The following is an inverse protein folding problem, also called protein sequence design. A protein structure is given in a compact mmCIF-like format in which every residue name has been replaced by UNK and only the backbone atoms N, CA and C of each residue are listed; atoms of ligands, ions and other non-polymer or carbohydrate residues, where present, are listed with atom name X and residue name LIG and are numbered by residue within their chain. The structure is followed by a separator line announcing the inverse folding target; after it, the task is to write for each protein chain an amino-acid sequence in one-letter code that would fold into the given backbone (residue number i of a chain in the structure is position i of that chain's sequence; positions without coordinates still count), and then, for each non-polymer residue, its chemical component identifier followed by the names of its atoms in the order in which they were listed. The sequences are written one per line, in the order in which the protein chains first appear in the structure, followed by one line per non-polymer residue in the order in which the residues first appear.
data_IF_964861596164
#
_entry.id   IF_964861596164
#
_cell.length_a   1.000
_cell.length_b   1.000
_cell.length_c   1.000
_cell.angle_alpha   90.00
_cell.angle_beta   90.00
_cell.angle_gamma   90.00
#
_symmetry.space_group_name_H-M   'P 1'
#
loop_
_entity.id
_entity.type
_entity.pdbx_description
1 polymer ?
#
# COMPACT_ATOMS: atom_id res chain seq x y z
N UNK A 1 -45.12 21.69 -5.17
CA UNK A 1 -44.70 21.04 -6.44
C UNK A 1 -42.97 21.42 -6.06
N UNK A 2 -42.99 22.91 -6.17
CA UNK A 2 -41.34 23.12 -5.57
C UNK A 2 -40.62 22.83 -4.18
N UNK A 3 -41.59 22.77 -3.39
CA UNK A 3 -40.72 22.00 -1.98
C UNK A 3 -40.67 20.52 -2.23
N UNK A 4 -41.43 19.81 -3.25
CA UNK A 4 -41.37 17.84 -3.33
C UNK A 4 -39.59 18.03 -3.98
N UNK A 5 -39.91 18.93 -5.07
CA UNK A 5 -38.53 18.69 -5.81
C UNK A 5 -36.96 19.19 -5.43
N UNK A 6 -37.02 19.85 -4.15
CA UNK A 6 -35.81 20.32 -3.52
C UNK A 6 -35.72 18.90 -2.46
N UNK A 7 -36.90 18.34 -1.81
CA UNK A 7 -36.14 17.42 -0.69
C UNK A 7 -36.32 16.42 -1.57
N UNK A 8 -36.56 15.53 -3.33
CA UNK A 8 -36.06 15.01 -3.69
C UNK A 8 -34.39 15.47 -4.21
N UNK A 9 -33.91 16.42 -4.41
CA UNK A 9 -32.55 16.71 -4.60
C UNK A 9 -31.57 17.18 -3.49
N UNK A 10 -32.14 16.99 -2.04
CA UNK A 10 -31.29 16.76 -1.07
C UNK A 10 -31.06 15.48 -0.76
N UNK A 11 -32.28 14.52 -1.01
CA UNK A 11 -32.32 13.48 -0.68
C UNK A 11 -30.90 12.49 -1.38
N UNK A 12 -31.14 13.38 -2.66
CA UNK A 12 -29.93 12.57 -4.07
C UNK A 12 -28.74 13.38 -3.68
N UNK A 13 -28.36 14.12 -2.73
CA UNK A 13 -27.34 14.68 -2.50
C UNK A 13 -26.42 14.20 -1.27
N UNK A 14 -27.59 13.85 0.08
CA UNK A 14 -27.15 13.58 0.85
C UNK A 14 -27.02 11.73 0.65
N UNK A 15 -27.79 11.12 -0.17
CA UNK A 15 -27.41 9.81 -0.36
C UNK A 15 -26.17 9.94 -1.29
N UNK A 16 -25.92 10.54 -2.23
CA UNK A 16 -24.74 10.53 -3.14
C UNK A 16 -23.08 10.85 -2.13
N UNK A 17 -23.38 11.88 -1.13
CA UNK A 17 -22.33 11.82 -0.16
C UNK A 17 -21.76 10.80 0.74
N UNK A 18 -23.32 10.44 0.68
CA UNK A 18 -22.70 8.75 1.76
C UNK A 18 -22.38 7.88 1.21
N UNK A 19 -22.78 7.53 0.10
CA UNK A 19 -22.10 6.73 -0.91
C UNK A 19 -20.14 6.85 -1.51
N UNK A 20 -20.02 8.13 -1.47
CA UNK A 20 -18.79 8.52 -1.91
C UNK A 20 -18.10 8.50 -0.77
N UNK A 21 -18.30 8.96 0.98
CA UNK A 21 -17.92 8.84 1.88
C UNK A 21 -17.51 7.35 1.96
N UNK A 22 -18.53 6.37 2.15
CA UNK A 22 -18.41 5.17 2.05
C UNK A 22 -17.04 4.54 1.12
N UNK A 23 -17.59 4.80 -0.09
CA UNK A 23 -16.55 4.55 -0.71
C UNK A 23 -14.84 4.91 -0.87
N UNK A 24 -14.98 6.10 0.11
CA UNK A 24 -13.72 6.63 0.11
C UNK A 24 -13.58 6.00 1.68
N UNK A 25 -13.92 5.35 2.29
CA UNK A 25 -13.52 4.61 3.59
C UNK A 25 -13.34 3.22 3.16
N UNK A 26 -14.04 2.61 2.51
CA UNK A 26 -13.61 1.27 2.05
C UNK A 26 -12.13 1.18 1.04
N UNK A 27 -11.88 2.16 0.04
CA UNK A 27 -11.01 2.09 -0.81
C UNK A 27 -9.74 2.87 -0.04
N UNK A 28 -9.99 3.70 0.99
CA UNK A 28 -8.87 4.59 1.98
C UNK A 28 -8.62 3.27 2.89
N UNK A 29 -7.18 2.35 2.89
CA UNK A 29 -7.54 1.92 3.46
C UNK A 29 -6.30 2.56 5.01
N UNK A 30 -7.61 3.24 5.97
CA UNK A 30 -7.73 3.55 7.25
C UNK A 30 -6.70 1.77 8.33
N UNK A 31 -5.59 3.04 8.71
CA UNK A 31 -4.59 1.61 9.57
C UNK A 31 -5.01 1.14 10.87
N UNK A 32 -6.17 1.00 10.97
CA UNK A 32 -6.65 1.21 12.37
C UNK A 32 -7.75 0.68 12.75
N UNK A 33 -8.62 -0.41 11.78
CA UNK A 33 -9.75 -0.75 12.41
C UNK A 33 -10.21 -2.39 11.28
N UNK A 34 -9.32 -3.05 11.09
CA UNK A 34 -9.54 -4.34 11.09
C UNK A 34 -8.46 -5.03 11.54
N UNK A 35 -9.29 -5.61 12.86
CA UNK A 35 -8.89 -6.83 13.55
C UNK A 35 -8.85 -7.80 13.22
N UNK A 36 -8.66 -8.70 12.10
CA UNK A 36 -9.16 -9.95 11.87
C UNK A 36 -8.88 -10.41 10.58
N UNK A 37 -9.12 -9.54 9.40
CA UNK A 37 -9.12 -9.95 7.89
C UNK A 37 -7.45 -10.37 7.48
N UNK A 38 -6.59 -11.22 8.17
CA UNK A 38 -5.39 -11.72 7.27
C UNK A 38 -5.46 -10.83 5.99
N UNK A 39 -4.16 -9.82 5.88
CA UNK A 39 -4.13 -9.36 4.47
C UNK A 39 -3.87 -10.56 3.90
N UNK A 40 -4.05 -10.60 2.56
CA UNK A 40 -3.72 -11.81 1.30
C UNK A 40 -2.26 -10.99 0.98
N UNK A 41 -1.54 -12.24 0.86
CA UNK A 41 0.14 -11.64 0.19
C UNK A 41 -0.17 -11.66 -1.46
N UNK A 42 -0.01 -10.73 -1.84
CA UNK A 42 -0.19 -10.64 -3.27
C UNK A 42 1.59 -11.56 -3.58
N UNK A 43 1.31 -12.40 -4.76
CA UNK A 43 2.06 -13.56 -5.07
C UNK A 43 2.80 -12.49 -6.17
N UNK A 44 4.29 -12.72 -6.02
CA UNK A 44 4.89 -12.43 -7.22
C UNK A 44 4.70 -13.45 -8.34
N UNK A 45 5.11 -13.15 -9.77
CA UNK A 45 4.79 -14.09 -10.83
C UNK A 45 5.97 -14.69 -10.69
N UNK A 46 7.06 -14.12 -10.62
CA UNK A 46 8.97 -14.85 -10.93
C UNK A 46 9.27 -15.00 -9.31
N UNK A 47 9.40 -16.06 -8.66
CA UNK A 47 9.93 -16.13 -7.28
C UNK A 47 11.51 -16.48 -7.58
N UNK A 48 11.99 -16.11 -8.49
CA UNK A 48 13.35 -16.75 -9.00
C UNK A 48 14.60 -15.67 -8.74
N UNK A 49 15.38 -15.64 -7.75
CA UNK A 49 16.24 -14.48 -7.13
C UNK A 49 16.69 -13.92 -8.26
N UNK A 50 17.17 -15.08 -8.71
CA UNK A 50 18.33 -14.90 -10.04
C UNK A 50 18.07 -13.74 -11.49
N UNK A 51 16.67 -13.79 -11.23
CA UNK A 51 15.87 -12.64 -12.17
C UNK A 51 15.82 -11.43 -11.80
N UNK A 52 16.44 -11.01 -10.36
CA UNK A 52 16.69 -9.56 -10.01
C UNK A 52 17.65 -9.45 -9.93
N UNK A 53 18.66 -8.74 -10.11
CA UNK A 53 20.05 -8.58 -10.39
C UNK A 53 20.28 -6.85 -9.63
N UNK A 54 19.16 -6.30 -9.14
CA UNK A 54 19.11 -5.43 -8.49
C UNK A 54 18.45 -5.47 -7.08
N UNK A 55 19.13 -5.04 -5.95
CA UNK A 55 18.69 -4.87 -4.46
C UNK A 55 18.79 -3.85 -4.11
N UNK A 56 17.76 -3.43 -3.48
CA UNK A 56 17.32 -2.13 -2.54
C UNK A 56 17.26 -2.40 -0.93
N UNK A 57 17.78 -2.21 -0.20
CA UNK A 57 17.17 -2.05 0.94
C UNK A 57 17.19 -0.29 1.83
N UNK A 58 16.12 -0.38 2.26
CA UNK A 58 15.24 0.88 2.98
C UNK A 58 14.61 0.28 4.31
N UNK A 59 14.94 1.58 5.22
CA UNK A 59 14.36 1.58 6.48
C UNK A 59 12.74 2.14 6.00
N UNK A 60 11.66 1.11 6.78
CA UNK A 60 10.64 1.88 7.29
C UNK A 60 10.07 1.64 8.25
N UNK A 61 9.55 3.02 8.72
CA UNK A 61 8.97 3.18 9.67
C UNK A 61 7.55 3.51 10.42
N UNK A 62 7.10 3.03 11.19
CA UNK A 62 5.15 2.48 11.12
C UNK A 62 4.72 0.95 11.38
N UNK A 63 5.88 0.62 11.40
CA UNK A 63 5.32 -1.30 10.91
C UNK A 63 5.89 -2.16 12.02
N UNK A 64 4.31 -1.84 12.78
CA UNK A 64 4.49 -2.86 13.84
C UNK A 64 3.78 -4.29 14.19
N UNK A 65 3.70 -4.61 13.08
CA UNK A 65 2.39 -5.88 13.23
C UNK A 65 2.75 -6.86 11.72
N UNK A 66 2.49 -7.95 11.90
CA UNK A 66 2.29 -8.73 10.49
C UNK A 66 1.94 -8.07 9.48
N UNK A 67 0.82 -7.60 9.44
CA UNK A 67 0.06 -6.93 8.98
C UNK A 67 0.24 -6.11 8.10
N UNK A 68 0.85 -5.14 8.78
CA UNK A 68 1.69 -3.51 8.39
C UNK A 68 2.56 -4.44 7.51
N UNK A 69 3.47 -5.59 7.49
CA UNK A 69 4.49 -6.09 6.47
C UNK A 69 3.75 -6.51 5.44
N UNK A 70 2.67 -7.14 5.55
CA UNK A 70 2.27 -7.54 4.36
C UNK A 70 1.59 -6.39 3.51
N UNK A 71 0.97 -5.12 4.31
CA UNK A 71 0.61 -4.36 3.41
C UNK A 71 2.04 -3.46 2.38
N UNK A 72 2.78 -3.27 3.22
CA UNK A 72 4.30 -2.94 2.35
C UNK A 72 4.51 -4.25 1.24
N UNK A 73 4.46 -4.73 1.69
CA UNK A 73 5.30 -6.50 0.52
C UNK A 73 3.75 -6.02 -0.55
N UNK A 74 2.44 -6.04 -0.19
CA UNK A 74 1.68 -6.31 -1.66
C UNK A 74 1.72 -4.73 -2.03
N UNK A 75 2.00 -3.44 -1.76
CA UNK A 75 2.05 -2.49 -2.42
C UNK A 75 3.04 -2.26 -3.23
N UNK A 76 4.49 -2.84 -2.76
CA UNK A 76 5.76 -2.44 -3.91
C UNK A 76 5.88 -4.03 -4.57
N UNK A 77 5.06 -5.02 -4.02
CA UNK A 77 5.26 -6.61 -4.69
C UNK A 77 4.01 -6.34 -6.20
N UNK A 78 3.17 -5.18 -6.54
CA UNK A 78 2.27 -4.87 -7.42
C UNK A 78 2.70 -3.73 -8.18
N UNK A 79 4.22 -3.57 -8.03
CA UNK A 79 4.94 -2.45 -9.14
C UNK A 79 5.46 -4.23 -10.18
N UNK A 80 5.77 -3.49 -11.17
CA UNK A 80 6.18 -4.68 -11.95
C UNK A 80 7.82 -4.76 -12.31
N UNK A 81 7.92 -6.16 -12.17
CA UNK A 81 9.54 -6.61 -12.08
C UNK A 81 10.05 -6.30 -10.56
N UNK A 82 9.38 -6.45 -9.43
CA UNK A 82 9.56 -5.96 -8.15
C UNK A 82 9.22 -7.32 -7.52
N UNK A 83 10.00 -7.12 -6.37
CA UNK A 83 9.69 -8.32 -5.42
C UNK A 83 10.41 -7.93 -4.47
N UNK A 84 9.70 -7.43 -3.13
CA UNK A 84 9.41 -6.85 -1.62
C UNK A 84 9.60 -8.34 -0.57
N UNK A 85 10.57 -8.14 0.16
CA UNK A 85 10.53 -8.53 1.62
C UNK A 85 10.55 -7.78 2.66
N UNK A 86 9.77 -7.80 3.87
CA UNK A 86 9.86 -6.75 4.75
C UNK A 86 10.29 -7.56 5.94
N UNK A 87 11.30 -7.22 6.70
CA UNK A 87 12.01 -7.24 7.62
C UNK A 87 11.49 -6.40 9.14
N UNK A 88 10.40 -7.42 10.09
CA UNK A 88 9.83 -6.23 11.01
C UNK A 88 10.98 -5.85 12.11
N UNK A 89 11.76 -7.12 12.45
CA UNK A 89 13.05 -7.21 13.45
C UNK A 89 14.04 -6.02 13.24
N UNK A 90 14.43 -5.99 11.72
CA UNK A 90 15.30 -4.86 11.39
C UNK A 90 14.68 -3.69 10.77
N UNK A 91 13.14 -3.55 11.11
CA UNK A 91 12.36 -2.29 10.68
C UNK A 91 12.56 -2.01 8.96
N UNK A 92 13.63 -2.94 8.04
CA UNK A 92 13.57 -2.63 6.83
C UNK A 92 12.60 -3.36 5.59
N UNK A 93 13.09 -2.82 4.82
CA UNK A 93 12.18 -3.59 3.29
C UNK A 93 13.58 -4.06 2.35
N UNK A 94 13.46 -5.30 2.09
CA UNK A 94 14.67 -5.38 0.67
C UNK A 94 13.60 -5.64 -0.04
N UNK A 95 14.07 -4.91 -1.29
CA UNK A 95 13.69 -4.77 -2.48
C UNK A 95 14.07 -5.50 -3.52
N UNK A 96 13.93 -6.32 -4.24
CA UNK A 96 14.65 -7.19 -5.68
C UNK A 96 13.88 -6.78 -6.74
N UNK A 97 14.54 -6.16 -8.01
CA UNK A 97 13.81 -5.38 -8.69
C UNK A 97 14.71 -6.23 -10.30
N UNK A 98 14.31 -6.09 -11.39
CA UNK A 98 14.14 -6.62 -12.42
C UNK A 98 15.51 -5.74 -13.40
N UNK A 99 15.26 -4.52 -13.17
CA UNK A 99 15.49 -3.65 -14.30
C UNK A 99 16.16 -2.34 -12.61
N UNK A 100 17.00 -1.15 -13.34
CA UNK A 100 17.53 -0.21 -12.52
C UNK A 100 16.36 0.07 -11.09
N UNK A 101 16.23 0.37 -9.85
CA UNK A 101 15.09 0.30 -8.87
C UNK A 101 14.91 1.60 -9.73
N UNK A 102 13.60 2.15 -9.67
CA UNK A 102 13.40 3.90 -9.15
C UNK A 102 13.09 3.43 -7.51
N UNK A 103 14.04 4.52 -7.15
CA UNK A 103 13.99 4.69 -5.70
C UNK A 103 12.89 5.29 -5.23
N UNK A 104 12.53 6.54 -5.96
CA UNK A 104 11.08 7.24 -5.86
C UNK A 104 9.75 6.94 -6.35
N UNK A 105 9.84 5.51 -7.09
CA UNK A 105 8.95 5.05 -7.12
C UNK A 105 8.16 3.86 -5.96
N UNK A 106 9.34 3.29 -5.35
CA UNK A 106 9.56 2.64 -4.23
C UNK A 106 8.93 2.93 -3.10
N UNK A 107 9.45 4.57 -2.63
CA UNK A 107 9.29 5.29 -1.20
C UNK A 107 7.79 5.98 -1.66
N UNK A 108 7.51 6.14 -2.71
CA UNK A 108 6.18 6.33 -2.93
C UNK A 108 5.08 5.17 -2.59
N UNK A 109 5.33 4.38 -3.08
CA UNK A 109 4.65 3.42 -2.93
C UNK A 109 4.28 3.04 -1.51
N UNK A 110 5.44 3.30 -1.08
CA UNK A 110 5.43 3.13 1.09
C UNK A 110 4.73 3.97 1.34
N UNK A 111 5.12 5.30 0.98
CA UNK A 111 3.38 6.57 1.70
C UNK A 111 2.39 6.14 1.28
N UNK A 112 2.35 5.77 0.17
CA UNK A 112 1.07 5.54 -0.22
C UNK A 112 0.06 4.22 0.58
N UNK A 113 0.96 3.02 0.84
CA UNK A 113 0.33 2.21 1.54
C UNK A 113 0.31 2.91 3.51
N UNK A 114 0.63 3.82 3.32
CA UNK A 114 0.75 4.71 4.85
C UNK A 114 1.73 4.78 6.12
N UNK A 115 3.00 4.24 5.13
CA UNK A 115 4.06 4.11 6.24
C UNK A 115 4.99 5.54 5.97
N UNK A 116 6.24 5.37 6.63
CA UNK A 116 6.94 6.39 6.33
C UNK A 116 8.50 5.73 5.55
N UNK A 117 9.15 5.99 4.46
CA UNK A 117 10.40 5.32 4.01
C UNK A 117 11.52 6.25 4.75
N UNK A 118 12.44 5.30 5.34
CA UNK A 118 13.48 5.96 5.65
C UNK A 118 14.66 6.23 4.59
N UNK A 119 16.12 6.24 5.34
CA UNK A 119 17.04 6.27 4.60
C UNK A 119 17.27 4.86 3.49
N UNK A 120 17.67 4.59 2.41
CA UNK A 120 18.54 3.64 1.73
C UNK A 120 19.64 3.00 2.42
N UNK A 121 19.98 1.83 3.07
CA UNK A 121 20.67 1.30 3.68
C UNK A 121 21.78 1.15 2.51
N UNK A 122 21.21 -0.11 1.76
CA UNK A 122 22.61 -0.46 0.57
C UNK A 122 21.04 -0.42 -0.98
N UNK A 123 22.25 -0.47 -1.98
CA UNK A 123 21.75 -0.43 -3.21
C UNK A 123 22.87 -1.02 -3.98
N UNK A 124 22.41 -2.53 -4.34
CA UNK A 124 23.44 -2.80 -5.32
C UNK A 124 22.96 -3.06 -6.95
#
# INVERSE_FOLDING_TARGET
MANVIIVLILLALVGYGIYSFVHHLTRGGGCCAERDAAVKKVKVEDRNKAHYPHTLVLGVDGMTCQNCQRHVENALNVLPGTWATVDLAARNVTVLTKEEADEDAIRQAIRDAGYLPLRTTSKT
#
